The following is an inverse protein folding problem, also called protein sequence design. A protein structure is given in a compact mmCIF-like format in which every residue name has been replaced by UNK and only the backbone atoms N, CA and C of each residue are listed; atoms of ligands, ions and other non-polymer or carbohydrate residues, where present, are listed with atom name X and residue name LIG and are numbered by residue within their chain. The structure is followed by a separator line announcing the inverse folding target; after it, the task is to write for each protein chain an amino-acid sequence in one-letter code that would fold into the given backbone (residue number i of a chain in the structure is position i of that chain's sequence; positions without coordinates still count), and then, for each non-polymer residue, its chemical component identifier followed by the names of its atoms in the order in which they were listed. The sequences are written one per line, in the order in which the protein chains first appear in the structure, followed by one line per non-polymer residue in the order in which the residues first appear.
data_IF_391490692169
#
_entry.id   IF_391490692169
#
_cell.length_a   1.000
_cell.length_b   1.000
_cell.length_c   1.000
_cell.angle_alpha   90.00
_cell.angle_beta   90.00
_cell.angle_gamma   90.00
#
_symmetry.space_group_name_H-M   'P 1'
#
loop_
_entity.id
_entity.type
_entity.pdbx_description
1 polymer ?
#
# COMPACT_ATOMS: atom_id res chain seq x y z
N UNK A 1 0.19 -2.77 -6.30
CA UNK A 1 0.44 -1.96 -5.25
C UNK A 1 0.90 -2.95 -3.75
N UNK A 2 1.09 -2.24 -3.25
CA UNK A 2 1.66 -3.07 -1.43
C UNK A 2 0.26 -1.93 -0.69
N UNK A 3 0.23 -2.70 -0.30
CA UNK A 3 -0.92 -2.45 1.14
C UNK A 3 -0.05 -3.02 2.81
N UNK A 4 0.27 -1.91 3.48
CA UNK A 4 0.50 -2.07 4.46
C UNK A 4 0.13 -2.14 6.11
N UNK A 5 -0.50 -2.98 6.61
CA UNK A 5 -1.31 -2.76 7.82
C UNK A 5 -0.19 -3.35 8.95
N UNK A 6 -0.53 -1.42 9.78
CA UNK A 6 0.34 -1.51 10.89
C UNK A 6 -0.47 -1.64 11.54
N UNK A 7 -0.59 -3.10 12.44
CA UNK A 7 -1.22 -3.75 13.97
C UNK A 7 0.03 -3.73 14.76
N UNK A 8 0.14 -2.92 16.40
CA UNK A 8 1.10 -2.83 16.65
C UNK A 8 1.53 -4.14 17.33
N UNK A 9 1.12 -5.20 17.29
CA UNK A 9 1.83 -6.57 17.25
C UNK A 9 1.85 -7.84 15.87
N UNK A 10 1.51 -7.16 15.34
CA UNK A 10 1.37 -8.27 13.81
C UNK A 10 1.92 -7.35 12.43
N UNK A 11 3.02 -7.71 11.79
CA UNK A 11 3.42 -7.09 10.22
C UNK A 11 2.89 -7.43 9.39
N UNK A 12 1.64 -7.52 8.67
CA UNK A 12 0.34 -7.90 7.67
C UNK A 12 1.01 -7.20 6.17
N UNK A 13 1.77 -7.94 4.96
CA UNK A 13 2.02 -7.06 3.64
C UNK A 13 1.13 -8.27 3.09
N UNK A 14 0.57 -7.33 2.24
CA UNK A 14 0.01 -7.99 0.72
C UNK A 14 0.44 -7.44 -0.57
N UNK A 15 0.76 -8.49 -1.39
CA UNK A 15 1.06 -7.38 -2.61
C UNK A 15 0.82 -8.86 -3.82
N UNK A 16 0.24 -7.73 -4.71
CA UNK A 16 -0.31 -8.89 -6.38
C UNK A 16 -0.15 -7.94 -7.07
N UNK A 17 -0.24 -8.87 -8.18
CA UNK A 17 0.09 -8.39 -9.64
C UNK A 17 -1.25 -7.04 -10.34
N UNK A 18 -1.07 -6.10 -10.97
CA UNK A 18 -2.01 -5.42 -10.84
C UNK A 18 -2.33 -5.27 -12.97
N UNK A 19 -2.95 -5.96 -13.09
CA UNK A 19 -3.40 -5.72 -14.76
C UNK A 19 -3.47 -4.27 -15.10
N UNK A 20 -4.00 -3.80 -14.88
CA UNK A 20 -4.11 -1.94 -15.34
C UNK A 20 -4.16 -0.98 -13.97
N UNK A 21 -3.45 0.15 -13.77
CA UNK A 21 -3.03 0.85 -12.75
C UNK A 21 -4.52 2.21 -12.76
N UNK A 22 -5.62 1.34 -12.99
CA UNK A 22 -6.71 2.61 -12.50
C UNK A 22 -7.33 1.87 -11.42
N UNK A 23 -8.81 2.79 -11.07
CA UNK A 23 -9.63 2.98 -9.61
C UNK A 23 -10.05 1.93 -9.81
N UNK A 24 -11.18 1.27 -10.74
CA UNK A 24 -11.75 -0.03 -10.76
C UNK A 24 -11.02 -1.45 -10.44
N UNK A 25 -9.68 -1.44 -10.88
CA UNK A 25 -8.86 -2.33 -10.75
C UNK A 25 -8.45 -2.31 -9.27
N UNK A 26 -8.01 -1.48 -8.57
CA UNK A 26 -7.47 -0.74 -7.20
C UNK A 26 -7.95 -0.89 -6.03
N UNK A 27 -9.52 -0.49 -6.40
CA UNK A 27 -10.29 -0.20 -5.21
C UNK A 27 -10.79 -1.42 -4.71
N UNK A 28 -11.07 -2.33 -5.68
CA UNK A 28 -11.65 -3.43 -5.12
C UNK A 28 -10.74 -3.83 -4.55
N UNK A 29 -9.31 -4.47 -4.73
CA UNK A 29 -8.39 -5.14 -4.68
C UNK A 29 -7.89 -4.93 -2.69
N UNK A 30 -7.80 -3.24 -2.92
CA UNK A 30 -7.73 -2.95 -1.26
C UNK A 30 -8.96 -2.64 -0.42
N UNK A 31 -9.83 -2.80 -0.56
CA UNK A 31 -11.28 -2.99 -0.01
C UNK A 31 -11.55 -4.64 0.75
N UNK A 32 -10.44 -5.54 -0.44
CA UNK A 32 -10.82 -6.71 0.04
C UNK A 32 -9.64 -7.39 1.28
N UNK A 33 -8.54 -6.62 1.19
CA UNK A 33 -7.59 -6.32 2.07
C UNK A 33 -7.79 -5.88 3.56
N UNK A 34 -8.77 -4.95 3.43
CA UNK A 34 -8.53 -4.51 5.10
C UNK A 34 -9.99 -4.17 5.91
N UNK A 35 -9.87 -4.52 7.01
CA UNK A 35 -10.94 -4.64 7.67
C UNK A 35 -12.02 -2.96 7.82
N UNK A 36 -13.12 -3.33 8.51
CA UNK A 36 -13.77 -1.58 8.69
C UNK A 36 -13.04 -1.61 9.68
N UNK A 37 -13.23 0.22 10.07
CA UNK A 37 -12.26 1.07 10.46
C UNK A 37 -10.94 1.32 10.89
N UNK A 38 -9.90 0.80 9.90
CA UNK A 38 -8.53 0.81 9.77
C UNK A 38 -8.71 2.27 9.18
N UNK A 39 -7.41 2.69 9.30
CA UNK A 39 -7.01 3.84 8.60
C UNK A 39 -5.75 3.56 7.21
N UNK A 40 -6.48 3.84 6.17
CA UNK A 40 -5.39 4.07 5.05
C UNK A 40 -4.73 4.53 4.73
N UNK A 41 -3.38 5.10 4.33
CA UNK A 41 -2.44 5.29 4.23
C UNK A 41 -2.06 5.33 2.80
N UNK A 42 -2.06 6.37 1.43
CA UNK A 42 -1.70 6.36 0.17
C UNK A 42 -0.83 7.80 0.17
N UNK A 43 -0.32 7.35 -0.92
CA UNK A 43 0.04 8.49 -1.70
C UNK A 43 -0.82 9.69 -2.27
N UNK A 44 -0.82 10.36 -2.44
CA UNK A 44 -1.99 11.63 -3.40
C UNK A 44 -2.54 11.52 -4.31
N UNK A 45 -2.16 10.15 -4.94
CA UNK A 45 -2.74 9.98 -6.38
C UNK A 45 -4.55 10.09 -6.20
N UNK A 46 -5.55 10.38 -7.63
CA UNK A 46 -6.46 10.87 -7.10
C UNK A 46 -7.81 9.70 -7.11
N UNK A 47 -7.26 8.63 -7.83
CA UNK A 47 -8.00 7.08 -7.58
C UNK A 47 -8.36 6.64 -6.01
N UNK A 48 -7.32 7.28 -5.01
CA UNK A 48 -7.53 6.85 -3.40
C UNK A 48 -8.44 7.77 -3.33
N UNK A 49 -8.80 8.73 -3.57
CA UNK A 49 -10.29 10.12 -2.53
C UNK A 49 -11.43 9.40 -2.98
N UNK A 50 -11.41 8.01 -3.56
CA UNK A 50 -12.78 7.75 -3.82
C UNK A 50 -13.11 6.59 -2.32
N UNK A 51 -11.78 6.18 -1.55
CA UNK A 51 -11.93 5.57 -0.52
C UNK A 51 -12.99 6.08 0.96
N UNK A 52 -12.59 7.75 0.91
CA UNK A 52 -13.58 8.50 1.86
C UNK A 52 -14.85 8.38 1.27
N UNK A 53 -15.57 8.30 -0.01
CA UNK A 53 -16.70 8.21 -0.83
C UNK A 53 -17.29 6.75 -0.18
N UNK A 54 -16.15 5.93 -0.11
CA UNK A 54 -16.57 4.53 0.12
C UNK A 54 -16.63 4.44 1.98
N UNK A 55 -16.18 5.15 3.29
CA UNK A 55 -16.66 5.14 3.90
C UNK A 55 -15.35 4.86 4.77
N UNK A 56 -14.25 4.60 4.16
CA UNK A 56 -13.05 4.45 4.83
C UNK A 56 -12.24 5.49 5.52
N UNK A 57 -11.59 5.53 6.44
CA UNK A 57 -10.62 6.98 6.98
C UNK A 57 -9.00 6.71 6.20
N UNK A 58 -9.14 8.05 5.31
CA UNK A 58 -8.03 7.55 4.52
C UNK A 58 -7.32 8.64 4.86
N UNK A 59 -5.97 8.70 4.43
CA UNK A 59 -4.86 9.35 4.73
C UNK A 59 -3.97 9.63 3.81
N UNK A 60 -3.58 10.96 3.10
CA UNK A 60 -2.03 10.44 2.50
C UNK A 60 -0.74 11.22 2.72
N UNK A 61 0.35 10.81 2.24
CA UNK A 61 1.34 11.16 2.84
C UNK A 61 2.05 11.79 1.23
N UNK A 62 2.75 12.91 1.59
CA UNK A 62 3.44 13.27 0.43
C UNK A 62 4.78 13.11 0.21
N UNK A 63 5.55 12.03 -0.83
CA UNK A 63 6.21 11.48 -0.93
C UNK A 63 7.81 13.19 -0.92
N UNK A 64 7.21 14.02 -1.34
CA UNK A 64 8.28 15.18 -1.45
C UNK A 64 9.03 15.57 0.35
N UNK A 65 7.80 15.72 0.46
CA UNK A 65 8.26 16.10 1.84
C UNK A 65 8.74 15.96 3.09
N UNK A 66 8.09 13.87 3.26
CA UNK A 66 8.15 13.83 4.22
C UNK A 66 8.90 11.93 4.38
N UNK A 67 9.68 11.93 4.91
CA UNK A 67 10.41 10.62 4.77
C UNK A 67 10.29 9.71 6.49
N UNK A 68 9.43 10.84 7.33
CA UNK A 68 9.12 10.37 8.22
C UNK A 68 8.45 11.47 9.10
N UNK A 69 6.87 11.11 9.15
CA UNK A 69 6.22 12.31 9.92
C UNK A 69 5.84 11.61 11.17
N UNK A 70 6.74 12.50 11.85
CA UNK A 70 6.84 12.28 13.70
C UNK A 70 5.43 12.45 14.76
N UNK A 71 4.80 13.81 13.87
CA UNK A 71 3.55 13.44 14.46
C UNK A 71 2.35 12.53 14.15
N UNK A 72 2.75 11.75 13.40
CA UNK A 72 1.75 10.47 13.25
C UNK A 72 2.70 9.02 13.17
N UNK A 73 3.49 8.77 13.58
CA UNK A 73 4.73 7.71 14.00
C UNK A 73 4.70 6.78 12.88
N UNK A 74 3.98 7.44 11.30
CA UNK A 74 3.69 6.77 10.11
C UNK A 74 4.99 6.70 9.47
N UNK A 75 6.08 5.58 9.20
CA UNK A 75 7.46 5.61 8.59
C UNK A 75 7.02 4.99 7.25
N UNK A 76 7.32 6.14 6.06
CA UNK A 76 7.40 5.47 4.73
C UNK A 76 8.44 4.44 4.42
N UNK A 77 9.61 4.55 5.56
CA UNK A 77 10.83 3.46 5.17
C UNK A 77 10.29 2.01 5.44
N UNK A 78 8.98 1.94 5.91
CA UNK A 78 9.00 0.36 6.26
C UNK A 78 8.16 0.37 4.66
N UNK A 79 7.43 1.03 4.27
CA UNK A 79 7.08 0.74 2.68
C UNK A 79 8.06 0.29 1.62
N UNK A 80 9.12 1.25 1.96
CA UNK A 80 10.09 1.37 1.02
C UNK A 80 11.20 -0.13 0.75
N UNK A 81 11.13 -0.33 2.17
CA UNK A 81 12.34 -1.41 2.64
C UNK A 81 11.41 -2.83 2.11
N UNK A 82 10.17 -2.67 2.27
CA UNK A 82 9.42 -4.33 2.21
C UNK A 82 9.43 -3.98 0.13
N UNK A 83 9.24 -2.69 -0.30
CA UNK A 83 8.73 -2.40 -1.59
C UNK A 83 10.49 -3.27 -2.44
N UNK A 84 11.68 -2.40 -1.82
CA UNK A 84 12.67 -3.51 -2.35
C UNK A 84 13.19 -4.85 -2.17
N UNK A 85 12.72 -5.58 -0.82
CA UNK A 85 12.98 -6.64 -0.70
C UNK A 85 11.98 -7.41 -1.54
N UNK A 86 10.50 -6.94 -2.26
CA UNK A 86 9.79 -7.58 -3.30
C UNK A 86 11.01 -7.47 -4.49
N UNK A 87 11.09 -6.65 -4.71
CA UNK A 87 11.91 -6.51 -6.20
C UNK A 87 13.30 -7.33 -6.33
N UNK A 88 13.60 -7.38 -5.02
CA UNK A 88 14.92 -8.63 -4.72
C UNK A 88 14.59 -10.21 -5.40
N UNK A 89 13.46 -10.55 -4.55
CA UNK A 89 12.67 -11.53 -4.62
C UNK A 89 12.42 -11.63 -6.21
N UNK A 90 11.66 -11.43 -6.31
CA UNK A 90 11.89 -10.59 -7.94
C UNK A 90 12.31 -11.30 -9.09
N UNK A 91 13.76 -10.53 -8.58
CA UNK A 91 15.07 -10.51 -9.60
C UNK A 91 15.56 -11.55 -9.49
N UNK A 92 15.71 -12.42 -8.69
CA UNK A 92 16.46 -13.62 -8.19
C UNK A 92 15.48 -14.86 -8.77
N UNK A 93 14.70 -14.64 -9.36
CA UNK A 93 13.42 -15.26 -9.80
C UNK A 93 13.56 -15.14 -11.17
N UNK A 94 14.53 -14.24 -11.93
CA UNK A 94 15.06 -13.93 -13.05
C UNK A 94 13.77 -14.13 -14.09
N UNK A 95 12.35 -13.78 -13.48
CA UNK A 95 11.38 -13.44 -14.65
C UNK A 95 10.32 -15.13 -15.43
N UNK A 96 10.73 -16.05 -14.40
CA UNK A 96 10.44 -17.40 -14.79
C UNK A 96 8.63 -17.12 -14.23
N UNK A 97 7.71 -17.36 -15.29
CA UNK A 97 6.19 -17.62 -14.89
C UNK A 97 6.60 -18.90 -14.52
N UNK A 98 6.38 -19.37 -12.97
CA UNK A 98 6.07 -20.53 -12.42
C UNK A 98 4.48 -21.11 -13.31
N UNK A 99 4.47 -21.98 -14.23
CA UNK A 99 3.45 -22.70 -14.59
C UNK A 99 2.30 -23.10 -12.94
#
# INVERSE_FOLDING_TARGET
MCTIEINSFRNHAFATFLPYKNESTILPIIISQIAENFVIWTDEFKSYITLINLGFRHKTICHKYEFFNSEIGVNTHTVESFNNELKLEIKKRRGIKRN
#
